data_IF_954635850549
#
_entry.id   IF_954635850549
#
_cell.length_a   1.000
_cell.length_b   1.000
_cell.length_c   1.000
_cell.angle_alpha   90.00
_cell.angle_beta   90.00
_cell.angle_gamma   90.00
#
_symmetry.space_group_name_H-M   'P 1'
#
loop_
_entity.id
_entity.type
_entity.pdbx_description
1 polymer ?
#
# COMPACT_ATOMS: atom_id res chain seq x y z
N UNK A 1 14.18 -7.02 52.43
CA UNK A 1 14.61 -5.81 51.57
C UNK A 1 14.62 -5.89 49.74
N UNK A 2 15.78 -6.85 49.52
CA UNK A 2 16.52 -6.94 48.34
C UNK A 2 14.99 -7.80 47.50
N UNK A 3 14.71 -8.79 48.06
CA UNK A 3 13.75 -9.33 47.06
C UNK A 3 12.67 -8.81 46.15
N UNK A 4 11.93 -7.79 46.95
CA UNK A 4 11.00 -6.49 46.35
C UNK A 4 11.71 -5.92 45.23
N UNK A 5 13.02 -5.27 45.58
CA UNK A 5 13.72 -4.46 44.38
C UNK A 5 14.38 -5.50 43.13
N UNK A 6 14.71 -6.71 43.65
CA UNK A 6 15.00 -7.62 42.17
C UNK A 6 13.60 -8.17 41.50
N UNK A 7 12.65 -8.08 42.19
CA UNK A 7 11.29 -8.87 41.74
C UNK A 7 11.09 -7.27 40.54
N UNK A 8 11.08 -5.90 41.36
CA UNK A 8 10.81 -5.06 40.93
C UNK A 8 11.46 -4.66 39.20
N UNK A 9 13.08 -5.10 39.64
CA UNK A 9 13.95 -4.93 37.91
C UNK A 9 13.61 -5.60 37.43
N UNK A 10 12.59 -6.73 37.53
CA UNK A 10 12.05 -7.95 36.47
C UNK A 10 11.17 -7.82 35.52
N UNK A 11 10.02 -6.93 36.66
CA UNK A 11 8.69 -6.23 36.14
C UNK A 11 9.30 -5.13 35.02
N UNK A 12 9.80 -4.34 35.42
CA UNK A 12 10.10 -3.16 35.01
C UNK A 12 11.26 -3.73 33.37
N UNK A 13 12.00 -4.61 33.04
CA UNK A 13 12.33 -4.88 31.87
C UNK A 13 11.33 -5.74 31.46
N UNK A 14 10.18 -6.33 31.53
CA UNK A 14 9.42 -6.95 31.10
C UNK A 14 8.36 -5.83 30.37
N UNK A 15 7.80 -4.68 31.18
CA UNK A 15 7.27 -3.79 31.02
C UNK A 15 7.65 -2.94 29.71
N UNK A 16 8.96 -2.90 30.06
CA UNK A 16 9.82 -1.63 28.54
C UNK A 16 10.23 -3.25 27.70
N UNK A 17 10.35 -4.40 27.51
CA UNK A 17 10.40 -5.26 26.53
C UNK A 17 9.04 -5.18 26.01
N UNK A 18 7.98 -5.36 26.39
CA UNK A 18 6.82 -5.23 25.62
C UNK A 18 6.17 -4.35 25.17
N UNK A 19 6.79 -3.05 25.75
CA UNK A 19 6.56 -1.79 25.02
C UNK A 19 7.57 -1.47 23.84
N UNK A 20 9.07 -1.62 23.72
CA UNK A 20 9.72 -2.17 22.19
C UNK A 20 9.10 -2.76 21.62
N UNK A 21 8.47 -3.95 21.94
CA UNK A 21 8.14 -5.01 21.15
C UNK A 21 6.66 -4.22 19.91
N UNK A 22 5.93 -3.49 20.88
CA UNK A 22 4.88 -2.13 20.21
C UNK A 22 5.27 -1.32 19.56
N UNK A 23 6.09 -0.78 19.99
CA UNK A 23 7.32 0.04 18.57
C UNK A 23 7.48 -0.71 17.51
N UNK A 24 8.23 -1.33 17.69
CA UNK A 24 9.25 -2.24 16.72
C UNK A 24 7.95 -2.75 15.52
N UNK A 25 6.96 -3.22 16.21
CA UNK A 25 5.26 -3.79 15.20
C UNK A 25 4.81 -1.99 14.56
N UNK A 26 4.86 -0.85 15.19
CA UNK A 26 4.18 -0.13 14.46
C UNK A 26 5.04 0.60 13.74
N UNK A 27 6.73 0.39 13.64
CA UNK A 27 7.23 0.94 13.02
C UNK A 27 7.38 -0.21 11.45
N UNK A 28 7.53 -1.01 12.10
CA UNK A 28 7.25 -1.66 10.61
C UNK A 28 6.46 -2.00 9.76
N UNK A 29 4.91 -1.27 10.14
CA UNK A 29 4.08 -1.21 9.58
C UNK A 29 4.00 0.26 9.22
N UNK A 30 4.65 1.24 9.53
CA UNK A 30 4.75 2.49 8.80
C UNK A 30 5.65 2.30 7.64
N UNK A 31 6.89 1.53 8.07
CA UNK A 31 8.25 1.43 6.77
C UNK A 31 7.39 0.78 5.93
N UNK A 32 6.74 -0.32 5.73
CA UNK A 32 6.22 -0.76 5.02
C UNK A 32 5.04 -0.44 4.02
N UNK A 33 3.87 0.27 4.92
CA UNK A 33 3.20 1.64 4.12
C UNK A 33 3.87 2.41 2.96
N UNK A 34 4.89 3.10 3.78
CA UNK A 34 6.03 4.24 2.88
C UNK A 34 6.64 3.43 1.59
N UNK A 35 6.86 2.22 2.09
CA UNK A 35 7.60 1.47 1.13
C UNK A 35 6.88 1.51 -0.48
N UNK A 36 5.81 0.58 -0.28
CA UNK A 36 4.45 0.51 -0.87
C UNK A 36 3.87 1.87 -2.01
N UNK A 37 3.69 2.64 -1.25
CA UNK A 37 3.63 4.29 -1.25
C UNK A 37 4.60 4.87 -2.28
N UNK A 38 5.97 4.66 -2.34
CA UNK A 38 6.93 5.30 -3.38
C UNK A 38 6.55 3.92 -4.82
N UNK A 39 6.35 3.21 -4.66
CA UNK A 39 6.47 1.51 -5.66
C UNK A 39 5.23 2.23 -6.43
N UNK A 40 4.02 2.73 -5.51
CA UNK A 40 2.79 2.99 -6.50
C UNK A 40 3.06 4.61 -7.38
N UNK A 41 3.84 5.38 -6.62
CA UNK A 41 4.10 6.69 -6.92
C UNK A 41 5.33 6.75 -8.96
N UNK A 42 6.11 5.84 -8.37
CA UNK A 42 6.96 4.89 -9.65
C UNK A 42 6.00 4.46 -10.49
N UNK A 43 4.87 3.82 -10.03
CA UNK A 43 3.99 2.94 -11.44
C UNK A 43 3.05 4.03 -11.67
N UNK A 44 2.61 5.15 -11.16
CA UNK A 44 2.12 6.30 -11.86
C UNK A 44 3.00 7.01 -12.45
N UNK A 45 3.94 7.52 -12.05
CA UNK A 45 4.94 8.17 -13.40
C UNK A 45 5.37 7.47 -14.55
N UNK A 46 5.34 5.83 -14.31
CA UNK A 46 5.37 5.46 -15.75
C UNK A 46 4.25 4.85 -16.67
N UNK A 47 3.03 5.42 -15.91
CA UNK A 47 1.97 5.20 -16.88
C UNK A 47 1.71 6.45 -17.47
N UNK A 48 1.71 7.77 -16.55
CA UNK A 48 1.49 8.88 -17.07
C UNK A 48 2.60 9.43 -17.91
N UNK A 49 2.86 8.81 -18.78
CA UNK A 49 3.92 9.03 -19.84
C UNK A 49 3.96 10.85 -20.09
N UNK A 50 2.42 11.77 -20.23
CA UNK A 50 2.55 13.23 -20.89
C UNK A 50 2.75 14.05 -19.71
N UNK A 51 3.26 13.54 -18.62
CA UNK A 51 3.24 14.02 -16.99
C UNK A 51 2.37 15.17 -17.14
N UNK A 52 0.93 14.44 -17.12
CA UNK A 52 -0.46 15.39 -16.79
C UNK A 52 -1.02 15.59 -15.61
N UNK A 53 -0.45 14.84 -15.09
CA UNK A 53 -0.57 14.75 -13.29
C UNK A 53 -1.72 13.84 -13.41
N UNK A 54 -2.58 12.99 -14.28
CA UNK A 54 -3.67 12.00 -14.55
C UNK A 54 -3.48 10.80 -15.59
N UNK A 55 -4.19 9.44 -14.87
CA UNK A 55 -3.83 8.55 -15.91
C UNK A 55 -5.42 8.55 -16.72
N UNK A 56 -5.43 8.49 -17.93
CA UNK A 56 -7.14 8.27 -18.68
C UNK A 56 -6.77 6.65 -18.50
N UNK A 57 -7.97 6.38 -19.07
CA UNK A 57 -8.32 5.03 -19.08
C UNK A 57 -7.43 4.72 -20.79
N UNK A 58 -7.18 5.17 -21.60
CA UNK A 58 -6.29 5.08 -22.55
C UNK A 58 -4.98 5.15 -21.96
N UNK A 59 -4.48 5.73 -21.62
CA UNK A 59 -2.78 5.59 -21.30
C UNK A 59 -3.08 4.44 -19.73
N UNK A 60 -4.51 3.96 -19.49
CA UNK A 60 -4.39 2.71 -18.31
C UNK A 60 -4.27 1.09 -19.64
N UNK A 61 -5.20 1.54 -20.38
CA UNK A 61 -5.44 0.44 -21.42
C UNK A 61 -4.12 0.18 -22.31
N UNK A 62 -2.94 1.30 -22.38
CA UNK A 62 -1.86 0.96 -23.40
C UNK A 62 -0.87 0.22 -22.17
N UNK A 63 -0.63 0.82 -21.46
CA UNK A 63 0.02 0.23 -20.33
C UNK A 63 0.03 -1.13 -19.44
N UNK A 64 -1.51 -1.45 -19.51
CA UNK A 64 -1.98 -2.49 -19.52
C UNK A 64 -1.31 -3.65 -19.89
N UNK A 65 -1.17 -3.24 -21.57
CA UNK A 65 -0.33 -4.43 -21.93
C UNK A 65 0.65 -4.16 -22.35
N UNK A 66 1.69 -4.00 -21.38
CA UNK A 66 2.81 -4.51 -21.10
C UNK A 66 3.24 -4.82 -19.78
N UNK A 67 3.63 -6.59 -20.05
CA UNK A 67 3.99 -7.30 -19.49
C UNK A 67 4.67 -6.99 -18.30
N UNK A 68 5.67 -5.15 -18.06
CA UNK A 68 6.32 -5.12 -16.94
C UNK A 68 5.30 -4.47 -16.21
N UNK A 69 4.15 -3.84 -16.66
CA UNK A 69 3.16 -3.02 -16.21
C UNK A 69 2.45 -4.27 -15.27
N UNK A 70 1.93 -5.27 -16.27
CA UNK A 70 1.01 -6.45 -15.45
C UNK A 70 2.02 -7.30 -14.32
N UNK A 71 3.47 -7.14 -14.53
CA UNK A 71 4.22 -7.52 -13.56
C UNK A 71 4.14 -7.12 -12.27
N UNK A 72 4.46 -5.67 -12.02
CA UNK A 72 4.78 -4.68 -11.58
C UNK A 72 3.14 -4.48 -10.85
N UNK A 73 2.23 -4.89 -11.00
CA UNK A 73 0.41 -4.58 -10.78
C UNK A 73 0.59 -5.71 -9.52
N UNK A 74 0.90 -7.34 -10.45
CA UNK A 74 1.15 -8.56 -9.88
C UNK A 74 1.86 -8.77 -8.39
N UNK A 75 3.04 -7.52 -8.38
CA UNK A 75 4.20 -7.20 -7.64
C UNK A 75 3.49 -6.63 -6.23
N UNK A 76 2.50 -6.33 -6.15
CA UNK A 76 1.57 -5.59 -5.14
C UNK A 76 0.64 -6.16 -4.65
N UNK A 77 0.19 -7.24 -5.33
CA UNK A 77 -0.98 -8.29 -4.91
C UNK A 77 -1.97 -7.59 -5.92
N UNK A 78 -2.02 -6.79 -6.77
CA UNK A 78 -3.31 -6.34 -7.55
C UNK A 78 -2.83 -7.39 -8.81
N UNK A 79 -4.17 -8.25 -8.69
CA UNK A 79 -5.09 -8.69 -9.88
C UNK A 79 -5.57 -8.02 -10.45
N UNK A 80 -4.47 -7.05 -11.63
CA UNK A 80 -5.70 -6.51 -12.18
C UNK A 80 -5.66 -7.00 -14.35
N UNK A 81 -6.65 -7.78 -14.42
CA UNK A 81 -7.28 -8.80 -15.70
C UNK A 81 -7.61 -7.41 -16.48
N UNK A 82 -8.10 -6.76 -16.06
CA UNK A 82 -9.20 -5.44 -16.88
C UNK A 82 -8.70 -3.89 -16.53
N UNK A 83 -8.19 -3.39 -17.46
CA UNK A 83 -7.53 -1.82 -17.29
C UNK A 83 -9.64 -1.22 -16.79
N UNK A 84 -10.76 -1.75 -17.63
CA UNK A 84 -11.56 -0.75 -17.93
C UNK A 84 -12.27 -0.95 -16.20
N UNK A 85 -12.58 -2.22 -15.50
CA UNK A 85 -12.58 -2.50 -14.20
C UNK A 85 -11.91 -1.66 -13.31
N UNK A 86 -10.34 -1.73 -13.25
CA UNK A 86 -9.33 -1.25 -12.36
C UNK A 86 -9.52 0.25 -12.68
N UNK A 87 -9.95 0.66 -13.85
CA UNK A 87 -10.15 2.20 -14.11
C UNK A 87 -11.40 2.48 -13.20
N UNK A 88 -12.39 2.07 -13.12
CA UNK A 88 -13.96 2.75 -12.77
C UNK A 88 -13.44 2.30 -10.73
N UNK A 89 -12.74 1.59 -11.03
CA UNK A 89 -12.66 1.11 -9.15
C UNK A 89 -11.86 2.83 -8.48
N UNK A 90 -10.67 3.35 -10.12
CA UNK A 90 -10.05 3.83 -8.96
C UNK A 90 -10.84 5.78 -9.38
N UNK A 91 -11.18 6.18 -10.70
CA UNK A 91 -12.26 7.21 -10.66
C UNK A 91 -13.20 7.11 -9.24
N UNK A 92 -13.07 7.97 -8.64
CA UNK A 92 -13.91 7.99 -7.58
C UNK A 92 -14.99 8.65 -7.69
N UNK A 93 -14.38 9.95 -8.55
CA UNK A 93 -15.34 11.32 -8.66
C UNK A 93 -15.69 11.10 -10.13
N UNK A 94 -15.74 10.38 -11.36
CA UNK A 94 -16.58 9.79 -12.15
C UNK A 94 -15.55 11.10 -13.57
N UNK A 95 -14.51 11.46 -13.05
CA UNK A 95 -13.90 12.55 -13.68
C UNK A 95 -13.26 12.19 -15.12
N UNK A 96 -13.39 10.93 -15.43
CA UNK A 96 -12.60 10.17 -16.64
C UNK A 96 -10.81 10.14 -16.31
N UNK A 97 -10.31 10.64 -15.85
CA UNK A 97 -9.34 10.81 -15.24
C UNK A 97 -9.19 10.68 -13.66
N UNK A 98 -7.82 10.02 -13.63
CA UNK A 98 -7.78 9.51 -11.91
C UNK A 98 -6.16 10.25 -11.67
N UNK A 99 -6.26 11.05 -10.68
CA UNK A 99 -5.19 11.84 -10.34
C UNK A 99 -4.40 10.99 -8.94
N UNK A 100 -3.19 11.30 -9.33
CA UNK A 100 -2.64 10.57 -7.91
C UNK A 100 -2.47 10.25 -6.97
N UNK A 101 -3.76 10.91 -6.52
CA UNK A 101 -3.77 10.57 -5.15
C UNK A 101 -5.55 10.04 -4.90
N UNK A 102 -5.92 9.54 -6.01
CA UNK A 102 -6.67 8.51 -6.12
C UNK A 102 -6.60 7.36 -6.65
N UNK A 103 -5.52 7.16 -7.73
CA UNK A 103 -4.29 6.22 -7.54
C UNK A 103 -3.79 5.47 -6.88
N UNK A 104 -3.54 6.49 -5.94
CA UNK A 104 -2.91 6.11 -4.74
C UNK A 104 -3.27 5.33 -3.53
N UNK A 105 -5.03 6.11 -3.19
CA UNK A 105 -6.04 5.54 -2.61
C UNK A 105 -6.34 4.40 -2.55
N UNK A 106 -7.05 4.31 -4.38
CA UNK A 106 -7.24 3.23 -4.93
C UNK A 106 -6.88 1.98 -4.79
N UNK A 107 -5.24 1.87 -4.99
CA UNK A 107 -4.94 1.02 -4.74
C UNK A 107 -4.79 0.54 -4.04
N UNK A 108 -4.30 1.36 -2.47
CA UNK A 108 -4.30 1.31 -1.25
C UNK A 108 -5.54 0.41 -0.59
N UNK A 109 -6.64 0.97 -0.94
CA UNK A 109 -8.09 0.14 -0.57
C UNK A 109 -7.80 -1.13 -1.65
N UNK A 110 -8.10 -1.60 -3.00
CA UNK A 110 -8.17 -2.53 -3.50
C UNK A 110 -7.24 -3.61 -2.97
N UNK A 111 -6.01 -3.36 -2.39
CA UNK A 111 -5.30 -4.34 -1.53
C UNK A 111 -5.28 -4.53 -0.35
N UNK A 112 -6.00 -3.48 0.37
CA UNK A 112 -6.88 -3.28 1.54
C UNK A 112 -7.87 -4.29 1.85
N UNK A 113 -8.50 -4.31 0.79
CA UNK A 113 -9.77 -5.30 0.75
C UNK A 113 -9.07 -6.47 0.31
N UNK A 114 -8.16 -7.05 -0.47
CA UNK A 114 -7.64 -8.45 -0.91
C UNK A 114 -6.56 -9.04 0.33
N UNK A 115 -6.20 -8.17 1.12
CA UNK A 115 -5.82 -8.99 2.41
C UNK A 115 -6.99 -9.01 3.57
N UNK A 116 -7.92 -8.49 3.48
CA UNK A 116 -9.14 -8.82 4.15
C UNK A 116 -9.91 -10.09 3.94
N UNK A 117 -10.04 -10.62 2.88
CA UNK A 117 -10.65 -11.49 2.22
C UNK A 117 -9.58 -12.64 2.51
N UNK A 118 -8.60 -12.65 2.81
CA UNK A 118 -7.55 -13.74 2.79
C UNK A 118 -7.36 -14.11 4.25
N UNK A 119 -8.04 -13.73 5.04
CA UNK A 119 -8.51 -14.00 6.71
C UNK A 119 -9.79 -14.62 7.00
N UNK A 120 -10.97 -15.01 5.91
CA UNK A 120 -11.80 -15.80 6.03
C UNK A 120 -11.94 -17.02 6.09
#
# INVERSE_FOLDING_TARGET
AVLNVVTGVFCQSAIESAQRDQDMVMQAIIANKQQHAKKLQTLFKNIDSADSGSITLEDLEKHMKDTKVQAYFNSLELDVDDAWTFFKLLDTKEGHAVAIEEFLLGCMRLRGNAKALDIA
#
